data_IF_735350631427
#
_entry.id   IF_735350631427
#
_cell.length_a   1.000
_cell.length_b   1.000
_cell.length_c   1.000
_cell.angle_alpha   90.00
_cell.angle_beta   90.00
_cell.angle_gamma   90.00
#
_symmetry.space_group_name_H-M   'P 1'
#
loop_
_entity.id
_entity.type
_entity.pdbx_description
1 polymer ?
#
# COMPACT_ATOMS: atom_id res chain seq x y z
N UNK A 1 -4.63 -0.59 -38.88
CA UNK A 1 -4.07 -0.32 -37.52
C UNK A 1 -4.23 -1.70 -36.43
N UNK A 2 -2.91 -1.80 -35.92
CA UNK A 2 -3.07 -3.03 -34.94
C UNK A 2 -4.19 -2.55 -34.04
N UNK A 3 -4.76 -3.35 -33.31
CA UNK A 3 -5.80 -3.24 -32.41
C UNK A 3 -4.35 -3.43 -31.05
N UNK A 4 -4.64 -2.17 -30.37
CA UNK A 4 -4.25 -2.43 -29.25
C UNK A 4 -5.24 -2.95 -28.14
N UNK A 5 -4.55 -4.64 -27.57
CA UNK A 5 -5.15 -5.38 -26.89
C UNK A 5 -4.58 -4.78 -25.41
N UNK A 6 -5.36 -3.90 -24.71
CA UNK A 6 -5.13 -3.65 -23.40
C UNK A 6 -5.83 -4.42 -22.61
N UNK A 7 -4.11 -5.14 -21.68
CA UNK A 7 -4.56 -6.49 -21.40
C UNK A 7 -4.58 -5.85 -19.61
N UNK A 8 -5.79 -6.01 -19.54
CA UNK A 8 -6.82 -5.71 -18.43
C UNK A 8 -5.55 -5.31 -17.03
N UNK A 9 -4.79 -4.42 -16.77
CA UNK A 9 -4.46 -4.07 -15.52
C UNK A 9 -5.39 -3.82 -14.53
N UNK A 10 -5.25 -4.14 -13.78
CA UNK A 10 -6.51 -4.15 -12.79
C UNK A 10 -5.41 -2.70 -11.81
N UNK A 11 -5.61 -1.91 -12.36
CA UNK A 11 -5.06 -0.56 -11.58
C UNK A 11 -6.25 -0.43 -10.97
N UNK A 12 -5.62 0.04 -9.69
CA UNK A 12 -5.95 1.17 -8.67
C UNK A 12 -5.08 2.00 -8.33
N UNK A 13 -5.56 3.54 -8.48
CA UNK A 13 -4.82 4.55 -8.18
C UNK A 13 -5.43 5.36 -6.58
N UNK A 14 -4.60 6.24 -6.01
CA UNK A 14 -4.83 6.86 -5.01
C UNK A 14 -4.70 6.34 -3.57
N UNK A 15 -4.58 7.29 -2.81
CA UNK A 15 -4.07 6.69 -1.35
C UNK A 15 -5.29 5.98 -0.90
N UNK A 16 -6.67 5.80 -0.93
CA UNK A 16 -7.98 5.70 -0.52
C UNK A 16 -7.77 4.11 -0.98
N UNK A 17 -7.36 3.38 -2.27
CA UNK A 17 -7.47 2.19 -2.85
C UNK A 17 -6.04 1.52 -2.54
N UNK A 18 -5.10 2.07 -1.49
CA UNK A 18 -4.07 1.54 -1.16
C UNK A 18 -4.26 0.25 -0.82
N UNK A 19 -3.70 -0.76 -1.29
CA UNK A 19 -3.88 -2.61 -1.30
C UNK A 19 -2.99 -2.86 0.37
N UNK A 20 -4.22 -3.60 1.14
CA UNK A 20 -3.37 -3.73 2.22
C UNK A 20 -2.04 -4.29 3.14
N UNK A 21 -1.47 -3.48 3.63
CA UNK A 21 -0.33 -3.46 3.95
C UNK A 21 -0.35 -3.75 5.96
N UNK A 22 0.72 -5.17 5.79
CA UNK A 22 1.30 -5.49 7.20
C UNK A 22 2.44 -4.70 7.95
N UNK A 23 2.22 -4.32 8.56
CA UNK A 23 2.76 -3.22 9.55
C UNK A 23 3.56 -3.61 10.64
N UNK A 24 5.18 -3.53 10.92
CA UNK A 24 5.09 -3.33 12.68
C UNK A 24 4.74 -2.27 13.45
N UNK A 25 4.03 -2.55 14.97
CA UNK A 25 3.82 -1.92 15.65
C UNK A 25 4.87 -1.35 16.05
N UNK A 26 5.51 0.12 16.27
CA UNK A 26 6.42 0.55 17.46
C UNK A 26 6.36 0.14 18.55
N UNK A 27 5.51 0.04 19.31
CA UNK A 27 5.33 -0.16 20.63
C UNK A 27 5.85 -1.75 21.21
N UNK A 28 5.01 -2.58 20.29
CA UNK A 28 5.09 -4.01 20.98
C UNK A 28 5.91 -5.22 19.63
N UNK A 29 6.63 -4.13 18.62
CA UNK A 29 7.02 -5.02 17.55
C UNK A 29 6.23 -6.34 16.82
N UNK A 30 4.86 -6.38 17.24
CA UNK A 30 3.65 -6.91 16.57
C UNK A 30 3.04 -6.84 15.16
N UNK A 31 3.53 -7.58 14.34
CA UNK A 31 3.18 -7.42 12.80
C UNK A 31 1.35 -7.15 12.94
N UNK A 32 1.05 -6.66 12.06
CA UNK A 32 -0.42 -6.98 12.01
C UNK A 32 -0.86 -6.41 10.81
N UNK A 33 -1.80 -6.74 10.04
CA UNK A 33 -2.73 -6.18 8.62
C UNK A 33 -3.34 -4.74 8.73
N UNK A 34 -2.93 -3.63 8.23
CA UNK A 34 -4.01 -2.57 8.32
C UNK A 34 -4.46 -2.27 6.98
N UNK A 35 -5.98 -2.66 7.30
CA UNK A 35 -6.52 -3.39 5.42
C UNK A 35 -6.79 -2.10 4.64
N UNK A 36 -7.11 -1.03 5.18
CA UNK A 36 -7.87 0.24 4.74
C UNK A 36 -6.68 1.33 4.74
N UNK A 37 -6.52 2.07 3.79
CA UNK A 37 -5.96 3.06 4.02
C UNK A 37 -5.91 4.80 4.67
N UNK A 38 -7.14 4.56 4.86
CA UNK A 38 -7.70 5.88 5.58
C UNK A 38 -8.30 5.55 7.40
N UNK A 39 -7.89 4.43 7.43
CA UNK A 39 -8.18 4.20 8.91
C UNK A 39 -7.15 4.20 10.07
N UNK A 40 -7.63 4.04 11.18
CA UNK A 40 -6.71 4.09 12.25
C UNK A 40 -5.62 2.80 12.07
N UNK A 41 -4.48 2.80 11.98
CA UNK A 41 -3.10 2.07 12.69
C UNK A 41 -3.49 1.76 14.19
N UNK A 42 -4.64 0.71 13.88
CA UNK A 42 -4.60 -0.28 15.94
C UNK A 42 -3.85 -1.15 15.58
N UNK A 43 -3.11 -0.78 17.04
CA UNK A 43 -1.92 -2.66 16.82
C UNK A 43 -3.27 -3.42 17.86
N UNK A 44 -3.80 -4.85 17.64
CA UNK A 44 -4.56 -5.64 18.27
C UNK A 44 -3.84 -6.10 19.31
N UNK A 45 -2.92 -5.89 19.90
CA UNK A 45 -2.24 -6.74 20.52
C UNK A 45 -1.68 -5.63 21.77
N UNK A 46 -1.38 -4.47 21.56
CA UNK A 46 -0.89 -3.58 22.33
C UNK A 46 -2.40 -2.40 23.19
N UNK A 47 -2.68 -2.16 21.90
CA UNK A 47 -3.67 -0.86 21.84
C UNK A 47 -3.25 0.16 21.28
N UNK A 48 -1.83 0.30 20.45
CA UNK A 48 -1.22 1.84 19.91
C UNK A 48 -2.28 1.69 19.06
N UNK A 49 -2.74 3.32 19.06
CA UNK A 49 -3.20 4.04 17.74
C UNK A 49 -2.63 5.17 17.34
N UNK A 50 -3.12 4.96 15.97
CA UNK A 50 -1.79 6.01 15.02
C UNK A 50 -2.80 6.59 13.63
N UNK A 51 -3.46 7.96 13.25
CA UNK A 51 -3.84 8.49 12.46
C UNK A 51 -3.37 7.71 11.01
N UNK A 52 -4.01 7.53 10.05
CA UNK A 52 -3.51 6.99 8.57
C UNK A 52 -2.45 8.22 8.17
N UNK A 53 -2.75 9.42 8.65
CA UNK A 53 -1.88 10.21 8.35
C UNK A 53 -0.23 9.82 8.51
N UNK A 54 -0.15 9.55 9.81
CA UNK A 54 1.33 8.57 10.43
C UNK A 54 1.74 6.98 9.74
N UNK A 55 0.98 7.11 8.66
CA UNK A 55 1.63 5.40 7.87
C UNK A 55 2.59 5.52 7.41
N UNK A 56 3.35 6.65 6.53
CA UNK A 56 4.85 6.47 6.79
C UNK A 56 5.68 6.80 8.03
N UNK A 57 5.46 6.72 9.09
CA UNK A 57 5.65 6.53 10.33
C UNK A 57 6.31 5.38 10.55
N UNK A 58 5.63 4.14 10.09
CA UNK A 58 5.46 2.57 10.56
C UNK A 58 5.97 1.98 9.75
N UNK A 59 6.57 0.84 10.21
CA UNK A 59 7.50 -0.01 9.46
C UNK A 59 6.61 -1.10 8.37
N UNK A 60 6.48 -0.90 7.36
CA UNK A 60 6.07 -1.72 6.79
C UNK A 60 6.72 -2.77 5.92
N UNK A 61 6.24 -3.79 6.18
CA UNK A 61 7.05 -5.13 6.15
C UNK A 61 6.56 -5.97 4.76
N UNK A 62 5.28 -5.76 4.75
CA UNK A 62 4.76 -6.10 3.11
C UNK A 62 3.44 -5.49 2.85
N UNK A 63 3.35 -5.35 1.55
CA UNK A 63 1.29 -5.09 1.06
C UNK A 63 1.37 -6.78 0.18
N UNK A 64 0.00 -6.84 0.80
CA UNK A 64 -1.01 -7.80 0.49
C UNK A 64 -2.09 -7.82 -0.89
N UNK A 65 -1.99 -8.35 -1.60
CA UNK A 65 -2.69 -8.60 -2.89
C UNK A 65 -3.77 -8.40 -2.42
N UNK A 66 -4.90 -7.63 -2.80
CA UNK A 66 -6.53 -7.87 -2.27
C UNK A 66 -7.25 -8.94 -3.29
N UNK A 67 -6.58 -9.22 -4.31
CA UNK A 67 -7.19 -10.45 -4.96
C UNK A 67 -6.51 -11.46 -4.95
N UNK A 68 -5.84 -11.71 -4.70
CA UNK A 68 -5.09 -13.16 -4.80
C UNK A 68 -4.20 -13.59 -3.11
N UNK A 69 -3.83 -12.47 -2.30
CA UNK A 69 -3.76 -12.41 -1.07
C UNK A 69 -2.09 -13.06 -1.11
N UNK A 70 -1.32 -12.97 -2.41
CA UNK A 70 -0.12 -12.92 -1.99
C UNK A 70 0.52 -11.45 -2.04
N UNK A 71 2.26 -11.39 -1.28
CA UNK A 71 2.70 -10.56 -1.61
C UNK A 71 3.03 -9.33 -2.50
N UNK A 72 2.85 -8.06 -2.60
CA UNK A 72 3.14 -7.26 -3.49
C UNK A 72 4.51 -6.62 -3.53
N UNK A 73 4.63 -6.87 -4.52
CA UNK A 73 6.27 -5.90 -4.70
C UNK A 73 6.16 -4.64 -4.96
N UNK A 74 6.54 -3.70 -4.13
CA UNK A 74 6.42 -2.27 -3.74
C UNK A 74 7.46 -1.55 -3.64
N UNK A 75 7.51 -0.13 -4.02
CA UNK A 75 8.30 0.87 -3.66
C UNK A 75 8.19 2.28 -3.82
N UNK A 76 9.13 2.81 -3.50
CA UNK A 76 8.74 4.60 -3.51
C UNK A 76 9.80 5.07 -4.60
N UNK A 77 9.11 6.12 -5.46
CA UNK A 77 9.81 6.24 -7.16
C UNK A 77 10.33 7.69 -6.33
N UNK A 78 10.07 8.32 -5.07
CA UNK A 78 10.04 9.59 -4.73
C UNK A 78 11.09 9.65 -3.55
N UNK A 79 12.00 9.01 -3.29
CA UNK A 79 12.73 8.02 -1.48
C UNK A 79 13.20 9.94 -0.98
N UNK A 80 13.17 10.87 -1.49
CA UNK A 80 13.82 12.29 -0.85
C UNK A 80 11.85 12.80 -0.41
N UNK A 81 10.82 12.45 -1.34
CA UNK A 81 9.85 13.61 -0.88
C UNK A 81 8.67 12.35 0.27
N UNK A 82 8.70 11.04 -0.05
CA UNK A 82 7.63 10.15 0.69
C UNK A 82 8.87 9.60 1.12
N UNK A 83 7.75 9.22 2.56
CA UNK A 83 8.28 8.32 3.88
C UNK A 83 7.40 6.78 3.39
N UNK A 84 6.88 6.57 2.67
CA UNK A 84 6.11 5.94 2.42
C UNK A 84 5.74 5.28 0.68
N UNK A 85 5.53 4.17 0.55
CA UNK A 85 5.67 3.50 -0.47
C UNK A 85 4.56 3.87 -1.49
N UNK A 86 5.02 4.15 -2.88
CA UNK A 86 4.05 5.41 -3.65
C UNK A 86 3.71 4.04 -4.26
N UNK A 87 4.24 2.71 -5.05
CA UNK A 87 3.38 1.73 -5.76
C UNK A 87 3.59 0.37 -5.15
N UNK A 88 2.44 -0.71 -5.54
CA UNK A 88 2.69 -2.03 -5.17
C UNK A 88 2.32 -2.56 -6.60
N UNK A 89 2.71 -3.60 -6.84
CA UNK A 89 2.34 -4.70 -8.29
C UNK A 89 2.22 -6.12 -7.72
N UNK A 90 1.49 -6.39 -8.16
CA UNK A 90 1.47 -8.40 -8.08
C UNK A 90 1.96 -8.79 -9.46
N UNK A 91 3.12 -9.85 -9.79
CA UNK A 91 3.25 -10.43 -10.58
C UNK A 91 2.20 -11.34 -11.56
N UNK A 92 1.38 -11.66 -10.20
CA UNK A 92 0.40 -13.32 -10.07
C UNK A 92 -0.73 -12.96 -11.08
N UNK A 93 -1.24 -11.84 -10.48
CA UNK A 93 -2.95 -11.13 -10.46
C UNK A 93 -2.43 -10.47 -11.86
N UNK A 94 -1.49 -9.71 -12.19
CA UNK A 94 -1.33 -8.35 -12.77
C UNK A 94 -1.85 -6.98 -12.26
N UNK A 95 -2.08 -7.16 -11.05
CA UNK A 95 -2.86 -5.92 -10.48
C UNK A 95 -1.50 -5.36 -9.91
N UNK A 96 -2.15 -3.75 -10.08
CA UNK A 96 -0.76 -2.70 -9.84
C UNK A 96 -2.01 -1.55 -9.40
N UNK A 97 -1.30 -1.43 -7.90
CA UNK A 97 -1.54 0.02 -7.17
C UNK A 97 -0.57 0.97 -7.54
N UNK A 98 -0.89 2.31 -7.70
CA UNK A 98 0.06 3.60 -7.26
C UNK A 98 -0.89 4.45 -6.63
N UNK A 99 0.00 5.64 -6.25
CA UNK A 99 -0.32 6.72 -5.19
C UNK A 99 -0.10 7.61 -6.32
N UNK A 100 -1.76 8.34 -6.23
CA UNK A 100 -1.68 9.50 -6.87
C UNK A 100 -1.17 11.35 -6.30
N UNK A 101 -0.30 11.70 -7.22
CA UNK A 101 0.35 12.65 -7.25
C UNK A 101 -0.49 13.90 -7.60
N UNK A 102 -0.69 14.70 -6.18
CA UNK A 102 -1.46 15.65 -6.83
C UNK A 102 -1.01 17.18 -7.65
N UNK A 103 0.10 16.82 -8.16
CA UNK A 103 1.21 17.52 -8.40
C UNK A 103 1.49 17.78 -9.93
N UNK A 104 0.30 16.79 -10.47
CA UNK A 104 0.51 16.52 -12.25
C UNK A 104 -0.78 17.50 -12.61
N UNK A 105 -1.18 19.11 -12.52
CA UNK A 105 -1.85 19.40 -13.66
C UNK A 105 -1.09 20.48 -14.19
#
# INVERSE_FOLDING_TARGET
MPEAHSTFKRGDVGWAKRPPAVVECPTCSSSFTHEFANDFIDCPTCGFESPPDKFGKVDVLMFACPHCQRQLDYGVRHPEMMDFPEWASCTDCQYHWEYQHDYDD
#
